data_IF_502268075901
#
_entry.id   IF_502268075901
#
_cell.length_a   1.000
_cell.length_b   1.000
_cell.length_c   1.000
_cell.angle_alpha   90.00
_cell.angle_beta   90.00
_cell.angle_gamma   90.00
#
_symmetry.space_group_name_H-M   'P 1'
#
loop_
_entity.id
_entity.type
_entity.pdbx_description
1 polymer ?
#
# COMPACT_ATOMS: atom_id res chain seq x y z
N UNK A 1 10.14 -9.09 -15.23
CA UNK A 1 9.84 -8.02 -14.55
C UNK A 1 8.94 -7.60 -15.95
N UNK A 2 8.17 -6.82 -16.11
CA UNK A 2 7.07 -6.37 -17.11
C UNK A 2 6.54 -5.49 -17.37
N UNK A 3 6.45 -4.60 -18.56
CA UNK A 3 6.33 -3.16 -18.81
C UNK A 3 5.48 -2.46 -17.70
N UNK A 4 4.27 -2.98 -17.44
CA UNK A 4 3.89 -1.89 -16.21
C UNK A 4 4.54 -2.09 -14.78
N UNK A 5 5.50 -3.13 -14.29
CA UNK A 5 6.31 -2.85 -13.54
C UNK A 5 7.27 -1.82 -13.50
N UNK A 6 7.85 -2.13 -15.05
CA UNK A 6 9.07 -1.16 -15.43
C UNK A 6 8.61 -0.11 -15.51
N UNK A 7 7.76 0.62 -15.54
CA UNK A 7 6.92 1.80 -15.75
C UNK A 7 6.99 2.41 -14.53
N UNK A 8 6.02 1.79 -13.52
CA UNK A 8 5.59 2.55 -12.47
C UNK A 8 7.23 2.52 -11.24
N UNK A 9 8.18 1.77 -11.38
CA UNK A 9 9.29 1.39 -11.23
C UNK A 9 10.12 3.04 -11.40
N UNK A 10 10.12 3.44 -12.55
CA UNK A 10 10.87 4.30 -13.18
C UNK A 10 10.27 5.49 -12.28
N UNK A 11 8.63 5.67 -12.48
CA UNK A 11 8.33 6.66 -11.40
C UNK A 11 9.37 7.13 -10.31
N UNK A 12 8.83 5.74 -9.29
CA UNK A 12 8.94 5.87 -7.96
C UNK A 12 10.34 5.81 -7.70
N UNK A 13 11.22 5.36 -8.41
CA UNK A 13 13.10 6.18 -8.85
C UNK A 13 13.45 7.47 -8.93
N UNK A 14 12.25 8.01 -9.95
CA UNK A 14 12.61 9.48 -10.11
C UNK A 14 12.09 10.41 -8.76
N UNK A 15 10.33 9.73 -8.09
CA UNK A 15 9.63 10.69 -6.91
C UNK A 15 9.75 9.30 -6.30
N UNK A 16 10.69 8.62 -5.23
CA UNK A 16 10.23 8.10 -4.55
C UNK A 16 9.11 8.30 -3.15
N UNK A 17 8.37 7.34 -3.16
CA UNK A 17 6.92 7.08 -2.44
C UNK A 17 7.30 8.43 -1.47
N UNK A 18 5.87 9.53 -1.21
CA UNK A 18 5.67 9.89 0.07
C UNK A 18 6.10 9.73 1.48
N UNK A 19 7.47 10.08 1.52
CA UNK A 19 7.30 9.83 3.52
C UNK A 19 7.17 10.24 4.57
N UNK A 20 7.14 10.19 5.46
CA UNK A 20 6.22 11.20 6.37
C UNK A 20 7.89 11.59 6.96
N UNK A 21 7.87 13.20 7.82
CA UNK A 21 9.47 13.16 7.69
C UNK A 21 9.96 12.51 9.04
N UNK A 22 10.28 11.29 9.23
CA UNK A 22 10.54 10.99 10.66
C UNK A 22 12.19 11.19 11.00
N UNK A 23 12.03 11.73 11.82
CA UNK A 23 13.67 12.73 12.06
C UNK A 23 13.47 12.09 13.97
N UNK A 24 12.77 11.43 14.67
CA UNK A 24 12.37 11.09 15.71
C UNK A 24 12.24 10.22 15.94
N UNK A 25 12.43 8.85 17.25
CA UNK A 25 11.61 8.21 17.81
C UNK A 25 9.82 8.51 17.58
N UNK A 26 10.08 9.42 18.55
CA UNK A 26 8.73 10.00 18.52
C UNK A 26 7.56 10.46 17.46
N UNK A 27 8.14 10.64 16.54
CA UNK A 27 7.78 10.47 14.91
C UNK A 27 7.15 9.23 14.11
N UNK A 28 8.05 8.21 14.56
CA UNK A 28 8.20 7.05 14.14
C UNK A 28 6.93 6.50 15.44
N UNK A 29 6.72 6.20 16.57
CA UNK A 29 6.25 5.97 17.34
C UNK A 29 4.29 6.81 17.67
N UNK A 30 4.65 8.23 17.57
CA UNK A 30 3.73 8.65 18.26
C UNK A 30 2.93 9.55 16.82
N UNK A 31 3.85 10.02 15.57
CA UNK A 31 2.94 10.44 14.82
C UNK A 31 2.71 9.60 13.62
N UNK A 32 3.56 8.86 13.47
CA UNK A 32 3.26 7.57 12.56
C UNK A 32 2.11 6.85 13.05
N UNK A 33 1.88 6.61 14.31
CA UNK A 33 1.06 5.34 14.91
C UNK A 33 -0.35 6.43 14.62
N UNK A 34 -0.96 7.73 14.88
CA UNK A 34 -1.83 8.73 14.90
C UNK A 34 -2.28 9.18 13.44
N UNK A 35 -1.38 8.72 12.55
CA UNK A 35 -1.96 9.68 11.58
C UNK A 35 -1.81 8.26 10.13
N UNK A 36 -0.90 6.96 10.21
CA UNK A 36 -1.04 5.86 9.77
C UNK A 36 -1.37 4.75 10.10
N UNK A 37 -0.64 4.66 11.12
CA UNK A 37 -0.78 2.81 11.60
C UNK A 37 -2.08 2.32 13.00
N UNK A 38 -2.27 3.50 13.61
CA UNK A 38 -3.51 3.59 14.25
C UNK A 38 -4.49 2.70 13.23
N UNK A 39 -5.09 3.50 12.62
CA UNK A 39 -5.88 2.93 11.34
C UNK A 39 -5.57 1.38 10.82
N UNK A 40 -4.55 1.32 10.61
CA UNK A 40 -3.46 0.07 9.56
C UNK A 40 -3.91 -1.33 10.82
N UNK A 41 -4.09 -0.80 12.30
CA UNK A 41 -3.46 -1.84 13.16
C UNK A 41 -5.03 -2.02 13.57
N UNK A 42 -6.03 -0.90 13.47
CA UNK A 42 -7.88 -1.37 14.10
C UNK A 42 -8.14 -1.90 13.47
N UNK A 43 -7.37 -1.97 11.83
CA UNK A 43 -8.31 -2.81 10.80
C UNK A 43 -7.53 -4.22 10.95
N UNK A 44 -6.52 -4.41 10.75
CA UNK A 44 -5.60 -5.42 11.09
C UNK A 44 -6.19 -6.16 12.31
N UNK A 45 -7.28 -5.39 13.30
CA UNK A 45 -7.20 -6.15 14.47
C UNK A 45 -6.09 -6.76 15.72
N UNK A 46 -5.11 -5.82 15.35
CA UNK A 46 -3.72 -5.48 15.79
C UNK A 46 -3.53 -4.78 17.25
N UNK A 47 -3.34 -5.33 18.00
CA UNK A 47 -2.49 -3.97 19.42
C UNK A 47 -0.95 -4.22 18.92
N UNK A 48 -0.32 -2.53 18.57
CA UNK A 48 1.15 -2.36 18.78
C UNK A 48 2.06 -3.11 19.19
N UNK A 49 1.77 -4.00 20.78
CA UNK A 49 2.11 -4.86 21.90
C UNK A 49 2.08 -6.43 21.43
N UNK A 50 1.30 -6.64 20.65
CA UNK A 50 0.88 -7.76 20.03
C UNK A 50 1.89 -8.39 18.77
N UNK A 51 2.45 -7.29 18.47
CA UNK A 51 3.27 -7.55 17.26
C UNK A 51 4.49 -8.05 18.24
N UNK A 52 5.37 -7.94 19.21
CA UNK A 52 6.20 -8.86 19.77
C UNK A 52 6.48 -10.27 19.17
N UNK A 53 7.49 -10.57 18.56
CA UNK A 53 7.78 -11.89 18.61
C UNK A 53 7.04 -12.73 17.34
N UNK A 54 5.87 -12.16 16.53
CA UNK A 54 5.62 -11.83 15.00
C UNK A 54 6.63 -12.01 13.75
N UNK A 55 6.58 -12.63 12.87
CA UNK A 55 6.91 -13.03 11.88
C UNK A 55 6.21 -12.31 10.88
N UNK A 56 6.43 -10.82 9.97
CA UNK A 56 5.45 -9.95 9.27
C UNK A 56 6.51 -9.72 7.88
N UNK A 57 5.63 -10.01 7.11
CA UNK A 57 6.32 -9.40 5.59
C UNK A 57 5.36 -7.75 5.60
N UNK A 58 6.06 -6.88 5.29
CA UNK A 58 5.43 -5.98 4.23
C UNK A 58 5.93 -5.81 3.35
N UNK A 59 5.05 -6.04 2.35
CA UNK A 59 4.83 -6.51 0.95
C UNK A 59 4.72 -5.31 0.13
N UNK A 60 5.54 -4.49 -0.38
CA UNK A 60 5.87 -3.00 -1.21
C UNK A 60 5.69 -1.69 -0.32
N UNK A 61 7.00 -2.26 0.64
CA UNK A 61 7.38 -1.26 1.62
C UNK A 61 7.55 0.18 1.80
N UNK A 62 7.96 0.09 0.15
CA UNK A 62 8.45 1.88 -0.05
C UNK A 62 9.76 2.04 0.58
N UNK A 63 9.36 3.50 1.69
CA UNK A 63 10.38 4.01 1.84
C UNK A 63 10.19 3.51 3.58
N UNK A 64 9.59 2.48 4.32
CA UNK A 64 9.91 1.55 5.23
C UNK A 64 9.02 1.76 6.59
N UNK A 65 8.61 2.88 7.04
CA UNK A 65 8.08 3.19 7.74
C UNK A 65 6.98 2.59 8.51
N UNK A 66 6.37 1.74 7.66
CA UNK A 66 5.43 0.37 8.53
C UNK A 66 6.39 -0.44 9.13
N UNK A 67 7.21 -1.21 8.09
CA UNK A 67 8.36 -2.18 8.57
C UNK A 67 9.13 -1.65 10.22
N UNK A 68 9.71 -0.47 9.50
CA UNK A 68 10.04 0.32 11.01
C UNK A 68 9.48 0.41 12.13
N UNK A 69 8.49 0.99 12.02
CA UNK A 69 7.23 0.16 13.13
C UNK A 69 6.62 -0.79 13.89
N UNK A 70 6.77 -1.34 12.87
CA UNK A 70 6.73 -3.56 13.46
C UNK A 70 7.91 -3.55 13.98
N UNK A 71 9.11 -3.60 13.61
CA UNK A 71 10.05 -3.57 14.15
C UNK A 71 10.38 -2.83 15.53
N UNK A 72 9.88 -1.87 15.78
CA UNK A 72 10.14 -1.35 16.86
C UNK A 72 9.30 -1.80 18.00
N UNK A 73 8.02 -2.44 17.64
CA UNK A 73 7.23 -3.03 18.63
C UNK A 73 7.63 -4.46 18.78
N UNK A 74 9.16 -5.40 18.36
CA UNK A 74 9.31 -6.29 18.28
C UNK A 74 8.75 -7.35 17.55
N UNK A 75 8.34 -7.01 16.51
CA UNK A 75 8.22 -8.21 15.67
C UNK A 75 9.39 -8.53 14.70
N UNK A 76 9.61 -9.57 13.78
CA UNK A 76 10.40 -10.07 12.92
C UNK A 76 9.91 -9.78 11.67
N UNK A 77 10.70 -8.35 11.03
CA UNK A 77 10.16 -8.07 9.84
C UNK A 77 10.71 -8.49 8.99
N UNK A 78 10.32 -9.17 7.81
CA UNK A 78 10.87 -9.16 5.89
C UNK A 78 10.25 -8.11 5.52
N UNK A 79 10.52 -7.07 4.76
CA UNK A 79 9.94 -5.95 3.95
C UNK A 79 10.71 -5.91 2.40
N UNK A 80 10.08 -5.81 1.54
CA UNK A 80 10.10 -6.07 0.28
C UNK A 80 10.01 -5.20 -0.71
N UNK A 81 10.57 -3.78 -1.97
CA UNK A 81 9.99 -2.97 -2.46
C UNK A 81 10.67 -3.52 -4.18
N UNK A 82 10.48 -3.26 -4.82
CA UNK A 82 10.92 -2.87 -5.82
C UNK A 82 11.97 -1.72 -6.54
N UNK A 83 11.88 -0.60 -5.78
CA UNK A 83 12.05 0.49 -6.24
C UNK A 83 13.11 0.89 -5.39
N UNK A 84 14.34 0.57 -5.87
CA UNK A 84 15.82 0.87 -5.04
C UNK A 84 16.05 2.18 -4.25
N UNK A 85 15.47 3.47 -4.79
CA UNK A 85 15.57 4.52 -3.98
C UNK A 85 14.67 4.49 -2.61
N UNK A 86 13.60 3.97 -3.00
CA UNK A 86 13.13 3.93 -1.75
C UNK A 86 13.46 2.39 -0.59
N UNK A 87 13.74 1.58 -0.91
CA UNK A 87 14.64 0.82 -0.73
C UNK A 87 15.71 1.18 0.52
N UNK A 88 16.47 2.32 -0.36
CA UNK A 88 17.91 2.82 0.42
C UNK A 88 16.94 3.45 1.61
N UNK A 89 15.86 4.60 1.53
CA UNK A 89 14.89 5.18 2.62
C UNK A 89 15.13 4.28 3.46
N UNK A 90 13.71 3.34 3.66
CA UNK A 90 14.01 2.45 4.06
C UNK A 90 14.84 1.88 5.21
N UNK A 91 16.24 1.30 4.58
CA UNK A 91 17.08 1.09 4.99
C UNK A 91 18.07 1.98 6.13
N UNK A 92 18.20 3.17 5.10
CA UNK A 92 18.45 4.32 6.01
C UNK A 92 18.04 4.68 7.56
N UNK A 93 16.80 4.98 7.38
CA UNK A 93 15.44 4.74 8.29
C UNK A 93 15.82 3.79 9.50
N UNK A 94 15.53 2.58 9.22
CA UNK A 94 15.98 1.31 10.02
C UNK A 94 17.19 1.39 10.59
N UNK A 95 18.19 2.15 9.93
CA UNK A 95 19.80 1.89 10.54
C UNK A 95 19.52 3.02 11.45
N UNK A 96 19.11 4.16 11.19
CA UNK A 96 19.19 5.38 12.39
C UNK A 96 18.39 5.12 13.59
N UNK A 97 17.50 4.06 13.95
CA UNK A 97 16.58 4.16 15.16
C UNK A 97 17.44 2.25 15.06
N UNK A 98 17.83 1.51 14.88
CA UNK A 98 18.77 0.73 15.06
C UNK A 98 17.40 -0.66 15.18
N UNK A 99 16.78 -0.52 14.32
CA UNK A 99 15.77 -1.10 14.10
C UNK A 99 16.05 -3.02 13.24
N UNK A 100 15.63 -4.21 13.69
CA UNK A 100 16.39 -5.28 12.64
C UNK A 100 15.78 -5.55 11.57
N UNK A 101 15.42 -5.15 10.23
CA UNK A 101 14.54 -5.55 9.31
C UNK A 101 15.60 -5.67 8.03
N UNK A 102 14.73 -7.19 7.87
CA UNK A 102 15.27 -7.62 6.76
C UNK A 102 14.85 -7.07 5.22
N UNK A 103 15.72 -6.53 4.38
CA UNK A 103 15.06 -5.86 3.19
C UNK A 103 15.34 -6.99 2.28
N UNK A 104 14.37 -6.71 1.07
CA UNK A 104 14.76 -7.07 -0.14
C UNK A 104 13.60 -6.70 -1.15
N UNK A 105 15.37 -6.49 -2.53
CA UNK A 105 15.30 -5.57 -3.51
C UNK A 105 14.48 -6.82 -4.54
N UNK A 106 12.81 -6.79 -4.58
CA UNK A 106 12.25 -7.41 -5.23
C UNK A 106 10.79 -7.21 -5.87
N UNK A 107 10.66 -7.55 -6.91
CA UNK A 107 9.07 -7.61 -7.78
C UNK A 107 8.00 -8.53 -7.03
N UNK A 108 7.07 -8.06 -6.70
CA UNK A 108 5.77 -9.20 -5.76
C UNK A 108 5.75 -10.18 -6.78
N UNK A 109 5.33 -9.62 -8.04
CA UNK A 109 5.15 -11.13 -8.82
C UNK A 109 6.02 -11.99 -8.99
N UNK A 110 7.71 -11.68 -8.55
CA UNK A 110 9.04 -12.91 -8.46
C UNK A 110 9.43 -13.45 -7.24
N UNK A 111 8.71 -12.37 -5.91
CA UNK A 111 9.54 -12.79 -4.71
C UNK A 111 8.61 -14.34 -4.64
N UNK A 112 9.78 -14.84 -3.69
CA UNK A 112 9.39 -16.61 -3.39
C UNK A 112 10.34 -16.22 -2.15
N UNK A 113 9.30 -17.41 -0.94
CA UNK A 113 10.49 -17.20 0.22
C UNK A 113 10.00 -18.94 0.96
N UNK A 114 10.69 -19.60 1.77
CA UNK A 114 10.71 -20.46 2.38
C UNK A 114 9.84 -20.03 3.94
N UNK A 115 10.04 -18.75 4.17
CA UNK A 115 9.43 -18.62 5.19
C UNK A 115 8.07 -18.51 5.05
N UNK A 116 7.37 -18.30 6.38
CA UNK A 116 5.87 -17.95 6.29
C UNK A 116 5.63 -17.19 7.95
N UNK A 117 4.38 -16.20 7.55
CA UNK A 117 4.19 -14.89 8.10
C UNK A 117 3.22 -15.35 9.24
N UNK A 118 3.18 -14.71 10.37
CA UNK A 118 1.83 -14.40 11.27
C UNK A 118 0.95 -13.18 10.62
N UNK A 119 1.38 -12.59 10.02
CA UNK A 119 0.82 -10.97 9.31
C UNK A 119 1.31 -10.63 7.80
N UNK A 120 0.48 -10.77 6.81
CA UNK A 120 1.19 -10.14 5.66
C UNK A 120 0.55 -9.29 5.50
N UNK A 121 1.21 -7.83 5.43
CA UNK A 121 0.69 -6.78 4.77
C UNK A 121 1.31 -6.49 3.47
N UNK A 122 0.35 -5.92 2.58
CA UNK A 122 0.59 -5.47 1.18
C UNK A 122 -0.17 -4.37 1.22
N UNK A 123 0.49 -3.35 1.48
CA UNK A 123 -0.08 -1.66 1.67
C UNK A 123 -0.06 -0.67 0.50
N UNK A 124 -0.63 -0.15 -0.64
CA UNK A 124 -0.54 0.51 -1.30
C UNK A 124 0.33 0.19 -2.49
N UNK A 125 0.74 -1.12 -2.67
CA UNK A 125 1.54 -1.39 -3.94
C UNK A 125 0.50 -2.27 -5.03
N UNK A 126 -0.33 -3.21 -4.37
CA UNK A 126 -0.62 -4.03 -5.88
C UNK A 126 -1.45 -3.73 -6.29
N UNK A 127 -2.23 -2.56 -6.81
CA UNK A 127 -3.08 -1.86 -7.23
C UNK A 127 -1.79 -0.96 -8.70
N UNK A 128 -0.87 -0.74 -8.63
CA UNK A 128 0.37 -0.55 -9.35
C UNK A 128 0.53 -1.56 -10.09
N UNK A 129 0.27 -2.84 -9.73
CA UNK A 129 0.98 -3.79 -10.21
C UNK A 129 -0.17 -4.61 -12.09
N UNK A 130 0.71 -5.20 -13.04
CA UNK A 130 -0.60 -5.51 -13.88
C UNK A 130 -1.09 -6.94 -13.56
N UNK A 131 -1.05 -7.66 -12.42
CA UNK A 131 -1.91 -8.70 -11.89
C UNK A 131 -2.08 -8.93 -10.57
N UNK A 132 -3.12 -7.58 -10.07
CA UNK A 132 -3.19 -7.69 -8.42
C UNK A 132 -3.48 -8.88 -7.98
N UNK A 133 -4.68 -9.22 -8.71
CA UNK A 133 -4.79 -10.83 -7.85
C UNK A 133 -3.62 -11.86 -8.09
N UNK A 134 -2.99 -12.28 -8.58
CA UNK A 134 -1.92 -12.88 -8.74
C UNK A 134 -0.90 -12.68 -7.89
N UNK A 135 -0.28 -11.41 -7.63
CA UNK A 135 0.51 -11.31 -6.55
C UNK A 135 -0.36 -11.49 -5.32
N UNK A 136 -1.39 -10.61 -5.11
CA UNK A 136 -2.13 -11.29 -3.82
C UNK A 136 -1.94 -12.61 -3.70
N UNK A 137 -2.21 -13.27 -4.75
CA UNK A 137 -2.32 -14.64 -3.94
C UNK A 137 -1.50 -15.55 -3.76
N UNK A 138 0.08 -15.10 -4.23
CA UNK A 138 1.27 -15.60 -3.75
C UNK A 138 1.66 -15.23 -2.65
N UNK A 139 1.19 -13.95 -2.16
CA UNK A 139 1.54 -13.09 -1.37
C UNK A 139 0.50 -13.58 -0.09
N UNK A 140 -0.60 -14.10 0.08
CA UNK A 140 -1.91 -14.69 0.58
C UNK A 140 -1.19 -15.87 1.25
N UNK A 141 -0.37 -16.81 0.09
CA UNK A 141 0.40 -18.20 0.23
C UNK A 141 1.39 -18.38 1.66
N UNK A 142 2.14 -16.68 1.55
CA UNK A 142 3.10 -17.05 2.60
C UNK A 142 2.14 -16.77 4.00
N UNK A 143 1.03 -16.43 4.17
CA UNK A 143 0.41 -16.62 5.55
C UNK A 143 0.23 -17.74 5.89
N UNK A 144 0.44 -17.50 7.20
CA UNK A 144 0.72 -18.82 8.66
C UNK A 144 -1.14 -19.54 8.15
N UNK A 145 -1.42 -20.46 8.42
CA UNK A 145 -2.84 -20.93 9.18
C UNK A 145 -2.83 -20.60 10.77
N UNK A 146 -3.80 -19.58 11.12
CA UNK A 146 -4.35 -18.71 11.76
C UNK A 146 -3.81 -17.41 11.79
N UNK A 147 -2.83 -17.61 11.14
CA UNK A 147 -2.48 -15.66 11.00
C UNK A 147 -3.20 -14.84 10.01
N UNK A 148 -2.88 -13.89 9.73
CA UNK A 148 -3.81 -12.75 8.66
C UNK A 148 -3.12 -12.00 7.68
N UNK A 149 -4.20 -11.46 6.54
CA UNK A 149 -3.66 -10.81 5.36
C UNK A 149 -4.30 -9.60 5.00
N UNK A 150 -3.55 -8.60 5.26
CA UNK A 150 -4.02 -6.88 5.27
C UNK A 150 -3.52 -6.31 3.65
N UNK A 151 -4.67 -5.88 3.08
CA UNK A 151 -4.07 -5.67 1.60
C UNK A 151 -4.49 -3.81 1.74
N UNK A 152 -3.66 -3.17 1.10
CA UNK A 152 -4.63 -1.09 0.82
C UNK A 152 -4.55 -1.29 -0.21
N UNK A 153 -5.75 -0.97 -1.02
CA UNK A 153 -5.66 -0.76 -2.27
C UNK A 153 -7.05 0.98 -2.50
N UNK A 154 -6.48 1.39 -3.81
CA UNK A 154 -7.13 2.03 -4.37
C UNK A 154 -8.76 1.74 -4.55
N UNK A 155 -9.68 2.34 -3.81
CA UNK A 155 -11.29 1.84 -4.37
C UNK A 155 -11.92 2.45 -5.76
N UNK A 156 -12.64 1.57 -6.28
CA UNK A 156 -13.30 1.37 -7.40
C UNK A 156 -14.19 2.89 -7.89
N UNK A 157 -14.88 3.17 -6.76
CA UNK A 157 -15.88 4.07 -6.54
C UNK A 157 -15.65 5.51 -5.66
N UNK A 158 -14.48 5.15 -4.87
CA UNK A 158 -14.03 6.56 -4.08
C UNK A 158 -12.74 7.26 -5.08
N UNK A 159 -12.76 6.62 -6.23
CA UNK A 159 -11.83 7.39 -7.02
C UNK A 159 -12.31 7.59 -8.21
N UNK A 160 -13.79 7.98 -8.03
CA UNK A 160 -14.04 7.84 -9.40
C UNK A 160 -14.02 9.55 -9.97
N UNK A 161 -14.19 10.53 -9.32
CA UNK A 161 -13.04 12.03 -9.99
C UNK A 161 -12.17 11.85 -9.76
N UNK A 162 -11.23 11.52 -9.16
CA UNK A 162 -10.02 10.70 -9.39
C UNK A 162 -9.34 10.34 -10.89
N UNK A 163 -10.35 9.57 -10.78
CA UNK A 163 -9.94 8.84 -12.36
C UNK A 163 -10.23 9.78 -13.66
N UNK A 164 -11.51 10.77 -13.20
CA UNK A 164 -11.38 11.32 -14.50
C UNK A 164 -10.63 12.40 -14.64
N UNK A 165 -9.98 13.32 -13.69
CA UNK A 165 -8.75 13.99 -13.41
C UNK A 165 -7.71 13.21 -14.26
N UNK A 166 -7.11 12.17 -13.64
CA UNK A 166 -5.67 11.59 -14.34
C UNK A 166 -6.37 11.20 -15.57
N UNK A 167 -7.27 10.30 -16.10
CA UNK A 167 -7.89 10.74 -17.98
C UNK A 167 -8.43 11.98 -18.64
N UNK A 168 -8.40 12.62 -18.04
CA UNK A 168 -8.62 14.30 -18.73
C UNK A 168 -6.63 14.74 -18.62
N UNK A 169 -5.26 14.42 -17.81
CA UNK A 169 -3.98 14.76 -17.95
C UNK A 169 -3.95 14.05 -18.92
N UNK A 170 -4.24 12.30 -18.86
CA UNK A 170 -3.54 11.88 -19.84
C UNK A 170 -4.02 12.16 -21.39
N UNK A 171 -5.42 12.28 -21.70
CA UNK A 171 -6.13 13.32 -22.54
C UNK A 171 -5.23 14.56 -23.31
N UNK A 172 -4.81 15.37 -22.34
CA UNK A 172 -3.75 16.60 -22.67
C UNK A 172 -2.37 16.58 -22.78
N UNK A 173 -1.53 15.57 -22.04
CA UNK A 173 -0.30 15.49 -21.98
C UNK A 173 -0.16 14.26 -22.09
N UNK A 174 -0.41 13.45 -22.48
CA UNK A 174 0.02 11.92 -22.77
C UNK A 174 0.60 11.14 -21.90
N UNK A 175 1.13 10.34 -22.10
CA UNK A 175 1.55 9.23 -21.26
C UNK A 175 3.05 9.08 -20.68
N UNK A 176 3.64 10.64 -20.98
CA UNK A 176 5.21 11.22 -20.20
C UNK A 176 5.23 11.57 -18.90
N UNK A 177 5.63 11.26 -18.01
CA UNK A 177 5.72 11.65 -16.68
C UNK A 177 5.98 13.49 -16.35
N UNK A 178 6.85 13.57 -17.30
CA UNK A 178 7.25 15.02 -17.17
C UNK A 178 6.18 16.04 -17.85
N UNK A 179 5.61 15.46 -18.57
CA UNK A 179 4.62 16.16 -19.50
C UNK A 179 3.45 16.28 -18.55
N UNK A 180 3.14 15.51 -18.14
CA UNK A 180 2.02 15.46 -17.18
C UNK A 180 2.23 16.05 -15.62
N UNK A 181 3.70 15.97 -15.31
CA UNK A 181 3.91 16.91 -13.97
C UNK A 181 3.91 18.53 -14.05
N UNK A 182 4.30 18.42 -15.83
CA UNK A 182 4.31 20.40 -16.02
C UNK A 182 3.11 20.70 -16.64
N UNK A 183 1.84 19.55 -16.78
CA UNK A 183 0.48 20.04 -16.83
C UNK A 183 -0.15 20.16 -15.97
N UNK A 184 0.17 19.48 -14.67
CA UNK A 184 -0.66 19.41 -13.50
C UNK A 184 -0.07 20.68 -12.60
N UNK A 185 1.15 20.97 -13.01
CA UNK A 185 1.74 22.44 -12.34
C UNK A 185 1.05 23.41 -12.74
N UNK A 186 1.10 23.69 -14.14
CA UNK A 186 0.55 24.81 -14.86
C UNK A 186 -1.31 24.29 -14.48
N UNK A 187 -2.25 23.30 -14.77
CA UNK A 187 -3.52 23.43 -15.07
C UNK A 187 -4.33 23.45 -14.13
N UNK A 188 -3.49 22.46 -12.95
CA UNK A 188 -4.15 21.89 -11.80
C UNK A 188 -4.05 22.77 -10.28
N UNK A 189 -2.68 22.77 -10.25
CA UNK A 189 -2.24 23.37 -9.00
C UNK A 189 -1.81 24.94 -9.35
N UNK A 190 -2.03 25.07 -10.88
CA UNK A 190 -1.22 26.78 -10.81
C UNK A 190 -0.19 27.04 -10.75
N UNK A 191 1.05 26.76 -10.14
CA UNK A 191 2.11 27.10 -9.69
C UNK A 191 3.10 26.22 -9.58
N UNK A 192 4.21 26.22 -9.77
CA UNK A 192 5.87 25.40 -9.83
C UNK A 192 5.36 24.98 -7.88
N UNK A 193 5.62 23.46 -8.43
CA UNK A 193 5.38 22.40 -6.62
C UNK A 193 6.89 23.07 -6.27
N UNK A 194 6.98 23.00 -4.81
CA UNK A 194 7.70 23.48 -3.96
C UNK A 194 8.54 23.25 -3.14
N UNK A 195 8.08 21.55 -3.25
CA UNK A 195 9.15 20.57 -2.68
C UNK A 195 9.84 19.01 -3.10
N UNK A 196 10.52 18.54 -2.87
CA UNK A 196 10.88 16.70 -3.31
C UNK A 196 9.44 16.69 -2.49
N UNK A 197 8.97 16.53 -1.60
CA UNK A 197 7.81 16.07 -0.94
C UNK A 197 6.73 16.13 -1.71
N UNK A 198 6.37 17.69 -2.01
CA UNK A 198 5.34 17.96 -2.65
C UNK A 198 5.10 17.70 -4.02
N UNK A 199 6.05 17.41 -4.91
CA UNK A 199 6.42 16.86 -6.30
C UNK A 199 5.93 15.38 -6.03
N UNK A 200 6.98 14.58 -5.20
CA UNK A 200 6.51 13.37 -4.95
C UNK A 200 4.73 13.05 -4.82
N UNK A 201 4.60 13.82 -3.84
CA UNK A 201 2.72 13.20 -3.66
C UNK A 201 2.07 13.87 -4.97
N UNK A 202 2.20 14.99 -5.60
CA UNK A 202 1.76 15.33 -6.78
C UNK A 202 2.02 13.96 -8.05
N UNK A 203 3.45 13.61 -8.23
CA UNK A 203 3.58 12.52 -8.99
C UNK A 203 2.81 10.98 -8.66
N UNK A 204 2.79 10.52 -7.46
CA UNK A 204 2.30 9.40 -6.98
C UNK A 204 0.52 10.02 -7.72
N UNK A 205 -0.06 11.35 -7.18
CA UNK A 205 -1.27 11.15 -6.62
C UNK A 205 -1.76 11.58 -8.80
N UNK A 206 -1.10 11.87 -9.38
CA UNK A 206 -1.80 12.10 -10.86
C UNK A 206 -1.20 11.61 -11.99
N UNK A 207 0.49 11.53 -11.65
CA UNK A 207 1.57 11.33 -12.92
C UNK A 207 1.32 9.40 -12.99
N UNK A 208 1.27 8.93 -12.00
CA UNK A 208 1.87 7.78 -11.45
C UNK A 208 1.01 6.98 -13.35
N UNK A 209 2.21 6.15 -13.59
CA UNK A 209 1.73 5.24 -15.24
C UNK A 209 0.59 4.17 -14.80
N UNK A 210 0.28 3.48 -13.87
CA UNK A 210 -0.51 2.76 -13.97
C UNK A 210 -1.20 2.60 -12.69
N UNK A 211 -2.60 2.74 -12.51
CA UNK A 211 -3.29 2.22 -11.18
C UNK A 211 -4.64 1.63 -11.86
N UNK A 212 -4.62 0.19 -10.95
CA UNK A 212 -5.87 -0.74 -10.71
C UNK A 212 -6.93 -0.19 -9.96
N UNK A 213 -8.08 0.02 -9.77
CA UNK A 213 -9.01 0.16 -8.51
C UNK A 213 -10.46 -0.87 -8.31
N UNK A 214 -10.08 -1.33 -7.05
CA UNK A 214 -11.05 -2.59 -6.48
C UNK A 214 -11.97 -2.35 -5.67
N UNK A 215 -13.03 -2.77 -5.65
CA UNK A 215 -14.25 -2.50 -4.65
C UNK A 215 -13.99 -3.53 -3.81
N UNK A 216 -14.54 -3.69 -2.59
CA UNK A 216 -14.20 -4.58 -1.33
C UNK A 216 -14.93 -5.63 -1.65
N UNK A 217 -16.13 -6.00 -2.99
CA UNK A 217 -16.35 -7.36 -3.35
C UNK A 217 -15.97 -7.60 -3.46
N UNK A 218 -14.53 -7.45 -4.73
CA UNK A 218 -13.72 -7.91 -5.78
C UNK A 218 -12.63 -8.74 -4.43
N UNK A 219 -12.24 -7.80 -3.39
CA UNK A 219 -11.03 -7.76 -2.52
C UNK A 219 -11.82 -9.37 -2.10
N UNK A 220 -13.03 -9.60 -1.25
CA UNK A 220 -13.38 -10.26 -0.58
C UNK A 220 -13.94 -11.62 -1.97
N UNK A 221 -13.82 -11.80 -2.47
CA UNK A 221 -13.94 -12.93 -3.47
C UNK A 221 -12.38 -13.04 -4.53
N UNK A 222 -11.14 -12.33 -3.93
CA UNK A 222 -9.97 -13.09 -3.96
C UNK A 222 -9.77 -13.97 -2.26
N UNK A 223 -10.17 -13.35 -1.26
CA UNK A 223 -10.23 -14.19 -0.10
C UNK A 223 -10.70 -15.58 0.12
N UNK A 224 -11.93 -15.25 -0.53
CA UNK A 224 -12.94 -16.40 -0.81
C UNK A 224 -12.03 -17.71 -1.64
N UNK A 225 -11.27 -16.85 -2.77
CA UNK A 225 -10.98 -17.84 -3.67
C UNK A 225 -9.11 -18.24 -2.99
N UNK A 226 -8.80 -17.66 -1.78
CA UNK A 226 -7.19 -18.08 -1.26
C UNK A 226 -7.19 -18.69 0.16
N UNK A 227 -8.92 -19.10 0.41
CA UNK A 227 -9.06 -19.80 1.92
C UNK A 227 -8.49 -18.86 3.03
N UNK A 228 -9.01 -17.76 2.45
CA UNK A 228 -9.22 -16.65 3.91
C UNK A 228 -10.22 -15.85 3.91
N UNK A 229 -10.72 -16.07 5.52
CA UNK A 229 -12.09 -15.78 5.90
C UNK A 229 -11.89 -14.01 6.18
N UNK A 230 -13.01 -12.53 5.73
CA UNK A 230 -13.00 -11.92 6.18
C UNK A 230 -13.19 -11.29 7.50
N UNK A 231 -12.81 -10.82 8.10
CA UNK A 231 -12.23 -10.38 9.12
C UNK A 231 -13.00 -8.78 9.47
N UNK A 232 -12.70 -7.73 8.78
CA UNK A 232 -12.53 -6.33 8.45
C UNK A 232 -12.37 -5.77 7.34
N UNK A 233 -12.88 -4.43 7.06
CA UNK A 233 -12.38 -3.41 6.27
C UNK A 233 -12.28 -1.77 6.87
N UNK A 234 -11.47 -0.67 6.07
CA UNK A 234 -11.13 0.70 6.38
C UNK A 234 -11.64 1.03 5.30
N UNK A 235 -12.77 1.93 5.42
CA UNK A 235 -13.81 2.37 6.12
C UNK A 235 -14.93 1.22 5.87
N UNK A 236 -15.65 1.37 7.49
CA UNK A 236 -16.31 0.05 7.49
C UNK A 236 -17.49 -0.14 6.35
N UNK A 237 -17.39 -1.49 6.07
CA UNK A 237 -18.30 -1.64 5.23
C UNK A 237 -19.30 -3.19 5.67
N UNK A 238 -20.74 -3.08 5.59
CA UNK A 238 -21.95 -3.61 5.24
C UNK A 238 -22.17 -4.84 5.17
N UNK A 239 -21.77 -5.88 5.14
CA UNK A 239 -22.05 -7.24 4.98
C UNK A 239 -22.85 -7.61 4.20
N UNK A 240 -22.94 -8.32 2.91
CA UNK A 240 -24.00 -8.26 2.04
C UNK A 240 -23.65 -7.72 0.71
N UNK A 241 -24.39 -7.92 -0.64
CA UNK A 241 -23.80 -7.16 -1.73
C UNK A 241 -24.88 -5.89 -2.35
N UNK A 242 -25.86 -5.98 -2.36
CA UNK A 242 -26.14 -4.75 -2.57
C UNK A 242 -26.02 -3.56 -1.25
N UNK A 243 -26.18 -3.87 0.06
CA UNK A 243 -26.00 -2.88 1.20
C UNK A 243 -24.18 -2.65 1.30
N UNK A 244 -23.53 -3.47 0.51
CA UNK A 244 -21.99 -3.50 0.50
C UNK A 244 -21.81 -1.86 -0.55
N UNK A 245 -22.68 -2.42 -1.76
CA UNK A 245 -22.24 -1.49 -2.99
C UNK A 245 -22.44 -0.04 -2.39
N UNK A 246 -23.63 -0.23 -1.48
CA UNK A 246 -24.36 1.64 -1.31
C UNK A 246 -23.47 2.20 -0.52
N UNK A 247 -22.69 1.06 0.68
CA UNK A 247 -21.43 2.05 1.47
C UNK A 247 -20.33 2.24 0.80
N UNK A 248 -20.16 1.56 -0.04
CA UNK A 248 -18.72 2.56 -0.86
C UNK A 248 -19.52 3.54 -1.86
N UNK A 249 -20.73 3.82 -2.50
CA UNK A 249 -21.00 4.58 -3.01
C UNK A 249 -20.90 6.08 -2.39
N UNK A 250 -21.20 5.98 -0.72
CA UNK A 250 -21.10 6.67 0.29
C UNK A 250 -19.61 7.18 0.00
N UNK A 251 -18.92 6.50 -0.08
CA UNK A 251 -17.17 7.12 0.14
C UNK A 251 -16.86 7.83 -1.46
N UNK A 252 -17.55 7.75 -2.14
CA UNK A 252 -17.64 8.73 -3.31
C UNK A 252 -17.62 9.62 -2.53
N UNK A 253 -19.07 9.87 -2.11
CA UNK A 253 -19.03 11.36 -1.39
C UNK A 253 -18.41 11.74 -0.63
N UNK A 254 -17.43 11.11 0.32
CA UNK A 254 -16.53 11.24 1.32
C UNK A 254 -15.48 11.71 0.96
N UNK A 255 -14.93 11.37 -0.74
CA UNK A 255 -13.61 11.57 -1.34
C UNK A 255 -12.95 10.20 -1.16
N UNK A 256 -13.08 9.08 -0.25
CA UNK A 256 -12.16 7.67 0.43
C UNK A 256 -11.98 7.53 -0.72
N UNK A 257 -10.78 7.67 -1.25
CA UNK A 257 -10.24 6.79 -1.93
C UNK A 257 -9.59 5.51 -2.10
N UNK A 258 -9.07 5.26 -0.64
CA UNK A 258 -8.29 4.11 -0.07
C UNK A 258 -9.02 3.54 0.61
N UNK A 259 -8.65 1.76 0.40
CA UNK A 259 -9.61 1.03 1.42
C UNK A 259 -8.56 0.22 1.43
N UNK A 260 -8.83 -0.41 3.25
CA UNK A 260 -8.01 -1.48 4.03
C UNK A 260 -9.06 -2.67 3.82
N UNK A 261 -8.77 -3.83 3.70
CA UNK A 261 -9.21 -5.32 4.09
C UNK A 261 -8.42 -6.33 4.38
N UNK A 262 -8.61 -6.31 6.25
CA UNK A 262 -8.30 -7.52 6.47
C UNK A 262 -8.90 -8.95 6.34
N UNK A 263 -8.16 -9.98 6.66
CA UNK A 263 -8.43 -11.46 6.54
C UNK A 263 -7.88 -12.40 7.69
N UNK A 264 -8.45 -13.83 7.90
CA UNK A 264 -7.70 -14.81 8.38
C UNK A 264 -7.49 -15.95 7.52
N UNK A 265 -6.50 -16.45 7.60
CA UNK A 265 -6.35 -17.62 7.16
C UNK A 265 -6.50 -18.78 7.88
N UNK A 266 -7.73 -19.56 7.02
CA UNK A 266 -8.08 -20.82 8.14
C UNK A 266 -7.07 -21.49 8.00
N UNK A 267 -7.32 -22.35 9.29
CA UNK A 267 -6.35 -23.67 9.69
C UNK A 267 -6.43 -24.70 8.53
N UNK A 268 -5.61 -24.93 7.59
CA UNK A 268 -5.96 -26.43 6.54
C UNK A 268 -6.00 -27.58 8.07
N UNK A 269 -7.11 -27.96 7.76
CA UNK A 269 -7.27 -29.58 8.55
C UNK A 269 -6.49 -30.42 7.97
#
# INVERSE_FOLDING_TARGET
MDKIALSVNRLYEKFPYPSLPICTERDLISKLHANVMGKILDTAGLEPDSLSGKEILDAGCGTGEKACYFSYYGANVMAIDLCRSSLQKAMQLAERFHLPVEFEHCDLAEFRTGKRFDHVFCLGALHHTRYPYKNFASLADLCKPGGTVTVGLYNKYGRLAHRVTRMWIGLRAGTDIDKRLEYVEKSIYRRKLRSVHETAYVADKYVNPHESYHSVGEVLGWFKKNGITYIGAYPHVKEGGFPAFLTQLRWMAKGSGFLLCRGGRIDGG
#
